data_IF_066552934127
#
_entry.id   IF_066552934127
#
_cell.length_a   1.000
_cell.length_b   1.000
_cell.length_c   1.000
_cell.angle_alpha   90.00
_cell.angle_beta   90.00
_cell.angle_gamma   90.00
#
_symmetry.space_group_name_H-M   'P 1'
#
loop_
_entity.id
_entity.type
_entity.pdbx_description
1 polymer ?
#
# COMPACT_ATOMS: atom_id res chain seq x y z
N UNK A 1 40.65 -28.66 -4.04
CA UNK A 1 41.45 -27.31 -3.31
C UNK A 1 40.10 -26.24 -3.85
N UNK A 2 39.54 -25.31 -2.64
CA UNK A 2 38.92 -24.57 -2.50
C UNK A 2 39.35 -23.24 -2.90
N UNK A 3 39.16 -22.32 -3.72
CA UNK A 3 39.13 -20.85 -3.39
C UNK A 3 39.11 -20.35 -4.84
N UNK A 4 38.28 -19.47 -5.64
CA UNK A 4 37.91 -17.94 -5.68
C UNK A 4 36.90 -17.81 -6.82
N UNK A 5 35.67 -17.58 -5.99
CA UNK A 5 34.52 -16.97 -6.18
C UNK A 5 34.80 -16.43 -5.36
N UNK A 6 34.91 -14.79 -5.81
CA UNK A 6 34.27 -13.63 -5.22
C UNK A 6 35.11 -12.47 -5.70
N UNK A 7 34.62 -11.73 -6.97
CA UNK A 7 34.88 -10.43 -7.12
C UNK A 7 34.19 -9.40 -8.20
N UNK A 8 32.73 -9.98 -8.15
CA UNK A 8 31.93 -9.12 -8.70
C UNK A 8 30.97 -8.30 -8.50
N UNK A 9 30.34 -8.77 -6.74
CA UNK A 9 29.30 -8.46 -5.89
C UNK A 9 29.47 -6.50 -5.35
N UNK A 10 30.72 -6.51 -5.51
CA UNK A 10 31.23 -4.75 -4.57
C UNK A 10 30.65 -3.74 -5.77
N UNK A 11 30.28 -3.99 -7.09
CA UNK A 11 30.17 -2.15 -7.54
C UNK A 11 28.57 -2.35 -7.81
N UNK A 12 27.51 -3.56 -7.94
CA UNK A 12 26.28 -3.66 -7.77
C UNK A 12 25.74 -3.40 -6.58
N UNK A 13 26.69 -3.29 -5.39
CA UNK A 13 26.28 -3.22 -3.78
C UNK A 13 26.28 -1.74 -3.69
N UNK A 14 27.09 -1.43 -3.95
CA UNK A 14 27.53 0.45 -4.14
C UNK A 14 26.18 1.23 -4.77
N UNK A 15 25.93 0.85 -6.13
CA UNK A 15 25.25 1.03 -6.87
C UNK A 15 24.05 1.25 -6.13
N UNK A 16 23.10 -0.16 -5.47
CA UNK A 16 22.52 -0.68 -4.75
C UNK A 16 22.17 0.38 -3.88
N UNK A 17 23.13 0.46 -2.53
CA UNK A 17 23.00 1.59 -1.70
C UNK A 17 23.37 3.39 -1.77
N UNK A 18 23.60 3.05 -2.85
CA UNK A 18 23.39 5.05 -3.90
C UNK A 18 21.83 4.86 -3.83
N UNK A 19 20.87 4.13 -4.70
CA UNK A 19 19.74 4.02 -5.05
C UNK A 19 18.78 4.14 -4.06
N UNK A 20 19.46 3.75 -2.75
CA UNK A 20 18.64 2.81 -1.52
C UNK A 20 18.77 4.38 -1.00
N UNK A 21 19.70 5.11 -0.51
CA UNK A 21 19.99 6.44 -0.26
C UNK A 21 18.94 7.27 -0.68
N UNK A 22 19.11 7.65 -2.12
CA UNK A 22 18.53 8.75 -2.93
C UNK A 22 17.21 8.42 -2.95
N UNK A 23 16.56 7.39 -2.40
CA UNK A 23 15.17 7.57 -2.23
C UNK A 23 14.63 7.46 -0.79
N UNK A 24 15.64 7.36 -0.39
CA UNK A 24 15.27 7.43 1.60
C UNK A 24 15.44 9.15 1.54
N UNK A 25 16.71 9.79 1.08
CA UNK A 25 16.30 11.17 1.18
C UNK A 25 15.39 12.07 0.49
N UNK A 26 14.67 11.62 -0.64
CA UNK A 26 13.72 12.50 -1.22
C UNK A 26 12.64 12.01 -0.62
N UNK A 27 12.58 10.95 -0.16
CA UNK A 27 11.37 10.44 0.79
C UNK A 27 11.28 11.38 1.99
N UNK A 28 12.05 11.52 2.53
CA UNK A 28 12.46 12.11 3.89
C UNK A 28 11.98 13.89 3.90
N UNK A 29 12.63 14.07 2.30
CA UNK A 29 12.73 15.59 1.92
C UNK A 29 10.79 15.64 1.29
N UNK A 30 10.49 15.15 0.94
CA UNK A 30 8.88 15.09 0.37
C UNK A 30 8.25 15.16 1.94
N UNK A 31 8.81 13.96 2.62
CA UNK A 31 8.04 14.17 4.32
C UNK A 31 8.06 15.90 4.85
N UNK A 32 9.07 15.98 5.01
CA UNK A 32 9.77 17.57 5.38
C UNK A 32 9.00 18.66 5.01
N UNK A 33 8.60 18.46 3.62
CA UNK A 33 8.24 19.48 2.72
C UNK A 33 6.38 19.25 2.87
N UNK A 34 6.02 18.49 3.34
CA UNK A 34 4.49 17.44 3.65
C UNK A 34 4.21 18.59 5.01
N UNK A 35 4.75 18.10 5.66
CA UNK A 35 5.04 18.43 6.93
C UNK A 35 5.12 20.18 7.26
N UNK A 36 5.53 21.02 6.40
CA UNK A 36 5.66 22.09 6.53
C UNK A 36 4.59 23.08 5.79
N UNK A 37 4.08 22.03 4.61
CA UNK A 37 2.84 22.37 3.65
C UNK A 37 1.82 22.17 5.04
N UNK A 38 1.25 21.21 5.55
CA UNK A 38 0.06 20.90 6.54
C UNK A 38 0.58 21.87 8.14
N UNK A 39 1.13 22.66 8.30
CA UNK A 39 1.44 23.45 9.26
C UNK A 39 1.07 25.14 8.60
N UNK A 40 1.48 24.90 7.01
CA UNK A 40 0.44 26.41 6.09
C UNK A 40 -1.07 26.03 6.10
N UNK A 41 -1.43 24.66 6.27
CA UNK A 41 -2.82 24.23 5.68
C UNK A 41 -3.68 24.47 7.00
N UNK A 42 -3.24 24.69 8.33
CA UNK A 42 -4.12 24.44 9.17
C UNK A 42 -5.23 25.97 9.50
N UNK A 43 -5.75 25.88 7.98
CA UNK A 43 -6.95 27.05 8.68
C UNK A 43 -8.08 25.89 7.13
N UNK A 44 -9.35 25.27 8.34
CA UNK A 44 -10.49 24.79 8.06
C UNK A 44 -10.58 23.59 6.69
N UNK A 45 -9.84 22.61 7.36
CA UNK A 45 -10.43 21.22 6.37
C UNK A 45 -11.64 20.88 7.04
N UNK A 46 -13.02 20.97 6.55
CA UNK A 46 -13.92 19.92 7.36
C UNK A 46 -13.58 18.36 7.60
N UNK A 47 -14.33 18.34 8.97
CA UNK A 47 -13.74 16.83 9.98
C UNK A 47 -14.13 15.62 8.96
N UNK A 48 -14.89 15.71 7.73
CA UNK A 48 -15.36 13.98 7.19
C UNK A 48 -14.31 14.13 5.98
N UNK A 49 -13.31 15.11 5.69
CA UNK A 49 -12.80 14.94 4.53
C UNK A 49 -11.82 13.11 4.34
N UNK A 50 -11.76 12.59 3.59
CA UNK A 50 -11.29 11.42 3.69
C UNK A 50 -9.79 11.93 3.22
N UNK A 51 -8.74 11.27 3.71
CA UNK A 51 -7.27 11.74 3.55
C UNK A 51 -7.33 10.57 2.88
N UNK A 52 -5.63 10.56 2.45
CA UNK A 52 -4.73 9.59 1.54
C UNK A 52 -4.85 8.44 2.59
N UNK A 53 -4.58 8.18 3.89
CA UNK A 53 -4.09 6.92 5.06
C UNK A 53 -5.64 6.33 4.97
N UNK A 54 -6.42 6.76 5.26
CA UNK A 54 -7.95 6.78 5.56
C UNK A 54 -8.32 6.02 3.94
N UNK A 55 -7.87 6.78 3.07
CA UNK A 55 -8.67 6.64 1.65
C UNK A 55 -7.94 4.76 1.47
N UNK A 56 -6.16 4.45 1.79
CA UNK A 56 -5.52 3.69 1.55
C UNK A 56 -6.24 2.54 2.85
N UNK A 57 -6.44 2.75 3.78
CA UNK A 57 -6.98 1.96 4.74
C UNK A 57 -8.49 1.07 4.21
N UNK A 58 -8.90 1.97 3.69
CA UNK A 58 -10.43 1.61 2.99
C UNK A 58 -10.33 0.13 2.03
N UNK A 59 -9.45 0.71 1.33
CA UNK A 59 -9.16 -0.26 0.32
C UNK A 59 -8.78 -1.70 0.42
N UNK A 60 -7.86 -1.57 1.56
CA UNK A 60 -6.71 -2.36 1.97
C UNK A 60 -8.27 -3.75 2.72
N UNK A 61 -8.63 -2.80 3.41
CA UNK A 61 -9.91 -3.68 4.22
C UNK A 61 -10.75 -3.86 3.10
N UNK A 62 -11.10 -3.00 2.56
CA UNK A 62 -12.18 -3.85 1.56
C UNK A 62 -12.19 -5.12 0.72
N UNK A 63 -10.43 -5.23 0.56
CA UNK A 63 -9.70 -6.53 0.00
C UNK A 63 -10.20 -7.92 1.31
N UNK A 64 -9.87 -7.41 2.34
CA UNK A 64 -10.03 -8.32 3.39
C UNK A 64 -11.09 -8.83 3.65
N UNK A 65 -12.11 -8.08 3.61
CA UNK A 65 -13.33 -8.72 3.61
C UNK A 65 -14.26 -9.25 2.40
N UNK A 66 -13.74 -8.80 1.06
CA UNK A 66 -14.73 -9.34 0.23
C UNK A 66 -15.30 -10.70 0.46
N UNK A 67 -14.94 -11.55 0.95
CA UNK A 67 -15.52 -13.23 1.47
C UNK A 67 -16.40 -13.04 2.63
N UNK A 68 -16.33 -11.93 2.53
CA UNK A 68 -17.22 -11.63 4.61
C UNK A 68 -16.50 -12.42 5.46
N UNK A 69 -15.11 -13.02 5.65
CA UNK A 69 -14.53 -13.74 6.42
C UNK A 69 -13.22 -12.94 6.83
N UNK A 70 -13.08 -13.09 7.75
CA UNK A 70 -12.02 -11.60 8.41
C UNK A 70 -10.76 -12.79 9.15
N UNK A 71 -9.46 -12.68 8.04
CA UNK A 71 -8.91 -13.61 8.74
C UNK A 71 -7.08 -12.62 9.59
N UNK A 72 -6.78 -13.38 11.17
CA UNK A 72 -5.67 -12.44 11.38
C UNK A 72 -4.57 -12.15 10.80
N UNK A 73 -4.14 -13.09 9.74
CA UNK A 73 -3.06 -12.91 8.88
C UNK A 73 -2.88 -11.82 8.11
N UNK A 74 -4.01 -11.51 7.42
CA UNK A 74 -4.66 -10.10 6.34
C UNK A 74 -4.60 -8.81 7.15
N UNK A 75 -5.53 -8.67 8.37
CA UNK A 75 -5.63 -8.08 9.84
C UNK A 75 -3.84 -7.72 9.82
N UNK A 76 -3.49 -8.36 9.93
CA UNK A 76 -1.59 -8.15 10.59
C UNK A 76 -1.20 -7.78 9.98
N UNK A 77 -1.45 -8.05 8.22
CA UNK A 77 -0.68 -7.55 6.80
C UNK A 77 -1.25 -6.19 6.80
N UNK A 78 -2.19 -5.94 6.80
CA UNK A 78 -2.72 -4.35 6.54
C UNK A 78 -2.12 -3.29 7.94
N UNK A 79 -2.33 -3.86 8.79
CA UNK A 79 -1.44 -3.32 10.17
C UNK A 79 0.00 -2.60 9.83
N UNK A 80 0.45 -3.73 9.46
CA UNK A 80 2.07 -3.72 8.87
C UNK A 80 2.32 -2.76 7.63
N UNK A 81 1.40 -3.04 6.49
CA UNK A 81 1.49 -1.91 5.66
C UNK A 81 1.45 -0.79 6.21
N UNK A 82 0.44 -0.19 6.54
CA UNK A 82 -0.05 0.72 7.30
C UNK A 82 0.70 1.78 8.46
N UNK A 83 1.89 0.86 8.94
CA UNK A 83 3.31 1.53 9.95
C UNK A 83 4.16 1.45 8.93
N UNK A 84 4.41 1.16 8.19
CA UNK A 84 5.26 1.40 7.06
C UNK A 84 5.04 2.09 5.79
N UNK A 85 3.91 2.19 5.56
CA UNK A 85 3.65 3.00 4.29
C UNK A 85 3.46 4.37 4.93
N UNK A 86 2.62 4.33 5.57
CA UNK A 86 1.93 5.56 6.36
C UNK A 86 2.67 6.28 7.74
N UNK A 87 3.58 5.66 7.69
CA UNK A 87 4.63 6.21 9.07
C UNK A 87 3.72 6.14 10.57
N UNK A 88 2.67 5.17 10.93
CA UNK A 88 1.77 5.08 11.58
C UNK A 88 2.30 4.40 13.15
N UNK A 89 2.56 4.54 13.98
CA UNK A 89 2.18 3.88 15.50
C UNK A 89 1.18 2.86 15.42
N UNK A 90 1.36 2.07 16.19
CA UNK A 90 0.43 0.71 16.38
C UNK A 90 -0.74 0.95 17.12
N UNK A 91 -0.78 2.30 17.89
CA UNK A 91 -1.94 2.79 18.52
C UNK A 91 -2.81 3.85 17.25
N UNK A 92 -1.89 4.21 16.20
CA UNK A 92 -2.59 4.62 15.45
C UNK A 92 -3.29 3.89 14.13
N UNK A 93 -2.25 3.23 14.05
CA UNK A 93 -2.90 2.17 13.04
C UNK A 93 -4.48 1.09 13.60
N UNK A 94 -4.31 0.99 14.79
CA UNK A 94 -5.84 0.50 15.12
C UNK A 94 -6.65 1.18 15.43
N UNK A 95 -6.28 2.33 15.88
CA UNK A 95 -7.24 3.97 15.80
C UNK A 95 -8.41 4.34 13.74
N UNK A 96 -6.98 3.75 12.99
CA UNK A 96 -7.11 3.96 12.03
C UNK A 96 -7.87 2.66 11.05
N UNK A 97 -7.92 1.47 11.61
CA UNK A 97 -8.43 0.64 11.31
C UNK A 97 -9.24 0.70 11.80
N UNK A 98 -9.70 0.93 13.03
CA UNK A 98 -11.28 1.06 13.74
C UNK A 98 -11.99 1.95 13.38
N UNK A 99 -11.73 3.24 13.01
CA UNK A 99 -12.14 4.48 12.21
C UNK A 99 -12.94 3.76 10.79
N UNK A 100 -12.20 3.26 10.01
CA UNK A 100 -11.95 2.72 8.31
C UNK A 100 -13.58 1.68 8.25
N UNK A 101 -13.06 0.56 9.41
CA UNK A 101 -13.99 -0.65 9.15
C UNK A 101 -15.54 -0.08 8.82
N UNK A 102 -16.43 0.62 9.64
CA UNK A 102 -17.56 0.94 9.31
C UNK A 102 -17.83 2.18 8.43
N UNK A 103 -16.85 2.82 8.10
CA UNK A 103 -16.87 3.42 6.92
C UNK A 103 -17.06 2.51 5.71
N UNK A 104 -16.14 1.73 5.39
CA UNK A 104 -16.39 0.37 4.15
C UNK A 104 -17.31 -0.38 4.49
N UNK A 105 -17.91 -0.74 5.58
CA UNK A 105 -19.37 -1.27 5.51
C UNK A 105 -20.64 -0.49 5.50
N UNK A 106 -20.50 0.92 5.35
CA UNK A 106 -21.57 1.33 5.13
C UNK A 106 -21.87 2.39 3.74
N UNK A 107 -20.17 1.92 3.08
CA UNK A 107 -20.23 2.61 1.58
C UNK A 107 -21.09 2.02 0.38
N UNK A 108 -21.61 3.14 -0.32
CA UNK A 108 -22.30 2.39 -1.33
C UNK A 108 -21.59 1.76 -2.46
N UNK A 109 -19.86 2.44 -2.62
CA UNK A 109 -18.92 2.14 -3.59
C UNK A 109 -17.23 2.55 -3.13
N UNK A 110 -16.15 2.33 -4.00
CA UNK A 110 -14.65 2.55 -3.53
C UNK A 110 -14.64 3.61 -4.33
N UNK A 111 -15.30 4.71 -4.97
CA UNK A 111 -15.23 5.92 -5.96
C UNK A 111 -14.49 6.77 -5.06
N UNK A 112 -15.11 7.11 -3.49
CA UNK A 112 -14.47 7.79 -2.97
C UNK A 112 -13.20 8.06 -2.19
N UNK A 113 -13.18 6.62 -2.17
CA UNK A 113 -11.60 6.07 -1.68
C UNK A 113 -10.33 6.00 -2.14
N UNK A 114 -10.52 5.56 -3.61
CA UNK A 114 -10.33 5.67 -4.79
C UNK A 114 -9.69 6.95 -5.35
N UNK A 115 -10.77 7.46 -5.22
CA UNK A 115 -10.46 9.21 -5.59
C UNK A 115 -9.44 9.64 -4.65
N UNK A 116 -9.57 9.87 -3.52
CA UNK A 116 -8.33 10.18 -2.46
C UNK A 116 -7.04 9.46 -2.84
N UNK A 117 -7.02 8.52 -3.18
CA UNK A 117 -5.79 7.52 -3.32
C UNK A 117 -5.10 8.02 -4.49
N UNK A 118 -6.19 8.30 -5.61
CA UNK A 118 -5.66 8.68 -7.04
C UNK A 118 -5.05 10.25 -6.80
N UNK A 119 -5.79 10.90 -6.14
CA UNK A 119 -5.53 12.06 -5.95
C UNK A 119 -3.91 12.28 -5.06
N UNK A 120 -3.37 11.58 -4.92
CA UNK A 120 -2.30 11.66 -4.02
C UNK A 120 -0.89 10.64 -4.84
N UNK A 121 -1.08 9.92 -5.87
CA UNK A 121 -0.76 8.90 -6.37
C UNK A 121 -0.11 9.37 -8.04
N UNK A 122 1.46 9.11 -8.07
CA UNK A 122 1.34 9.04 -9.73
C UNK A 122 1.09 7.19 -10.36
N UNK A 123 1.29 7.18 -11.07
CA UNK A 123 0.73 6.31 -11.56
C UNK A 123 1.60 4.93 -11.46
N UNK A 124 3.01 5.06 -11.19
CA UNK A 124 4.00 4.09 -10.45
C UNK A 124 3.49 4.43 -9.21
N UNK A 125 3.11 5.17 -8.31
CA UNK A 125 2.91 4.74 -6.74
C UNK A 125 1.33 4.13 -6.85
N UNK A 126 0.66 4.49 -7.90
CA UNK A 126 -1.02 3.30 -7.87
C UNK A 126 -0.54 1.57 -8.57
N UNK A 127 0.56 1.51 -8.93
CA UNK A 127 1.14 0.37 -9.08
C UNK A 127 1.60 -0.52 -7.47
N UNK A 128 1.91 0.55 -7.15
CA UNK A 128 2.79 -0.01 -5.31
C UNK A 128 0.96 -0.24 -4.78
N UNK A 129 0.65 0.37 -5.30
CA UNK A 129 -1.26 0.85 -3.92
C UNK A 129 -1.77 -1.02 -4.31
N UNK A 130 -1.51 -1.28 -6.21
CA UNK A 130 -2.13 -2.79 -6.25
C UNK A 130 -1.26 -3.76 -5.65
N UNK A 131 0.10 -3.52 -5.37
CA UNK A 131 1.18 -4.53 -4.82
C UNK A 131 0.10 -4.45 -3.48
N UNK A 132 0.44 -3.71 -2.89
CA UNK A 132 -0.09 -3.50 -1.43
C UNK A 132 -1.14 -4.54 -1.08
N UNK A 133 -2.42 -4.31 -2.30
CA UNK A 133 -3.39 -4.77 -2.17
C UNK A 133 -3.45 -6.25 -2.30
N UNK A 134 -1.83 -7.21 -3.41
CA UNK A 134 -2.19 -8.12 -3.34
C UNK A 134 -0.95 -8.56 -2.43
N UNK A 135 -0.71 -7.81 -1.51
CA UNK A 135 0.06 -8.78 -0.12
C UNK A 135 -0.97 -9.02 0.86
N UNK A 136 -1.97 -8.50 1.41
CA UNK A 136 -3.06 -8.22 1.61
C UNK A 136 -3.88 -9.89 1.72
N UNK A 137 -4.10 -9.94 0.26
CA UNK A 137 -4.63 -11.08 -0.43
C UNK A 137 -3.92 -12.64 -0.13
N UNK A 138 -2.83 -12.32 0.06
CA UNK A 138 -2.00 -13.52 -0.06
C UNK A 138 -1.05 -13.62 1.58
N UNK A 139 -2.32 -13.11 2.48
CA UNK A 139 -0.97 -13.15 3.69
C UNK A 139 -1.64 -14.36 4.13
N UNK A 140 -2.65 -15.29 4.39
CA UNK A 140 -3.02 -16.59 4.71
C UNK A 140 -2.33 -17.76 4.00
N UNK A 141 -1.50 -17.56 2.60
CA UNK A 141 -1.08 -17.67 1.35
C UNK A 141 -2.32 -18.61 0.75
N UNK A 142 -3.75 -18.52 0.70
CA UNK A 142 -4.76 -18.12 -0.27
C UNK A 142 -4.53 -16.96 -0.82
N UNK A 143 -5.73 -17.18 -2.27
CA UNK A 143 -6.41 -16.41 -2.83
C UNK A 143 -7.68 -17.10 -3.62
N UNK A 144 -8.90 -16.35 -2.40
CA UNK A 144 -9.93 -16.66 -3.24
C UNK A 144 -10.80 -15.61 -4.54
N UNK A 145 -11.37 -15.93 -5.08
CA UNK A 145 -12.06 -15.33 -6.28
C UNK A 145 -12.32 -13.41 -5.83
N UNK A 146 -13.06 -13.84 -4.57
CA UNK A 146 -13.83 -12.52 -4.08
C UNK A 146 -12.83 -11.40 -4.29
N UNK A 147 -11.33 -12.00 -3.37
CA UNK A 147 -10.52 -10.84 -3.31
C UNK A 147 -9.41 -10.14 -5.26
N UNK A 148 -9.35 -11.69 -5.70
CA UNK A 148 -9.01 -10.97 -7.18
C UNK A 148 -9.77 -10.06 -7.29
N UNK A 149 -11.14 -10.51 -7.61
CA UNK A 149 -12.32 -9.66 -8.27
C UNK A 149 -12.78 -8.11 -7.45
N UNK A 150 -11.79 -8.06 -5.98
CA UNK A 150 -12.32 -6.73 -5.87
C UNK A 150 -11.24 -6.25 -5.95
N UNK A 151 -9.44 -6.82 -5.56
CA UNK A 151 -8.52 -6.22 -5.93
C UNK A 151 -8.58 -5.53 -8.15
N UNK A 152 -8.77 -6.30 -8.39
CA UNK A 152 -9.34 -5.96 -9.92
C UNK A 152 -9.89 -4.66 -10.55
N UNK A 153 -11.53 -4.41 -9.98
CA UNK A 153 -12.15 -3.37 -9.63
C UNK A 153 -11.28 -2.26 -9.37
N UNK A 154 -10.49 -2.14 -7.90
CA UNK A 154 -9.65 -1.43 -7.74
C UNK A 154 -8.93 -0.70 -8.46
N UNK A 155 -8.05 -1.74 -9.44
CA UNK A 155 -6.98 -1.45 -10.18
C UNK A 155 -7.77 -0.87 -11.47
N UNK A 156 -8.95 -0.82 -11.79
CA UNK A 156 -9.74 -0.58 -13.02
C UNK A 156 -9.73 1.20 -12.37
N UNK A 157 -10.54 1.49 -11.50
CA UNK A 157 -10.79 2.43 -10.67
C UNK A 157 -9.68 3.46 -10.61
N UNK A 158 -8.38 2.96 -9.99
CA UNK A 158 -7.05 3.50 -10.35
C UNK A 158 -6.44 3.85 -11.28
N UNK A 159 -7.16 3.23 -12.80
CA UNK A 159 -6.40 3.75 -13.94
C UNK A 159 -5.26 3.18 -14.58
N UNK A 160 -5.18 1.58 -13.86
CA UNK A 160 -4.25 0.82 -13.80
C UNK A 160 -4.14 -0.17 -15.31
N UNK A 161 -3.19 -0.44 -16.00
CA UNK A 161 -3.19 -1.15 -16.85
C UNK A 161 -3.54 -2.43 -16.85
N UNK A 162 -4.47 -3.38 -17.35
CA UNK A 162 -4.25 -4.42 -17.13
C UNK A 162 -3.29 -5.49 -17.08
N UNK A 163 -2.37 -5.12 -18.04
CA UNK A 163 -0.84 -5.70 -17.94
C UNK A 163 0.08 -5.58 -16.52
N UNK A 164 -0.01 -4.34 -16.35
CA UNK A 164 0.20 -4.03 -15.10
C UNK A 164 0.25 -4.61 -13.81
N UNK A 165 -1.63 -4.87 -13.72
CA UNK A 165 -2.42 -5.25 -12.55
C UNK A 165 -1.98 -6.77 -12.91
N UNK A 166 -1.70 -7.35 -13.49
CA UNK A 166 -0.94 -8.94 -13.59
C UNK A 166 0.28 -9.05 -12.99
N UNK A 167 1.35 -8.01 -14.18
CA UNK A 167 2.82 -8.50 -13.63
C UNK A 167 2.83 -8.00 -11.95
N UNK A 168 1.39 -6.93 -11.39
CA UNK A 168 1.91 -6.75 -9.80
C UNK A 168 1.70 -8.30 -9.26
N UNK A 169 0.82 -8.65 -8.93
CA UNK A 169 0.24 -10.11 -8.89
C UNK A 169 1.73 -10.86 -8.83
N UNK A 170 2.11 -11.00 -10.33
CA UNK A 170 3.20 -12.39 -10.05
C UNK A 170 4.22 -11.60 -9.41
N UNK A 171 4.73 -10.50 -9.21
CA UNK A 171 5.79 -10.08 -8.26
C UNK A 171 5.69 -10.30 -7.02
N UNK A 172 4.59 -10.24 -6.43
CA UNK A 172 4.02 -10.07 -4.76
C UNK A 172 3.99 -11.60 -4.75
N UNK A 173 3.52 -12.80 -5.68
CA UNK A 173 3.73 -14.41 -5.19
C UNK A 173 5.13 -14.16 -5.39
N UNK A 174 5.92 -14.10 -6.43
CA UNK A 174 7.73 -14.67 -6.53
C UNK A 174 8.28 -13.77 -5.07
N UNK A 175 7.66 -12.75 -4.91
CA UNK A 175 8.25 -12.34 -3.42
C UNK A 175 7.93 -13.12 -2.17
N UNK A 176 7.25 -13.85 -1.85
CA UNK A 176 6.80 -14.83 -1.51
C UNK A 176 7.10 -16.14 -1.34
N UNK A 177 7.33 -16.46 -2.37
CA UNK A 177 8.22 -17.83 -2.50
C UNK A 177 9.42 -17.98 -2.03
N UNK A 178 10.15 -16.73 -1.75
CA UNK A 178 11.34 -16.82 -1.68
C UNK A 178 12.10 -16.80 0.09
#
# INVERSE_FOLDING_TARGET
>A
MFMSRYNLKNRDIIKLYKIIRDILVFKKLKALLADFSNELQQTNKPENSIDFNTGLAALLVEVMRADSKIEQSELDKIADILKTQCELDTSQVKALIDKVRPMVEAALDLHQFVKEVNAKTSYEERMEVIELLWHVAFADGHLDDYEDHIIRKISSLMYVAHVDFVAAKIRVQESLAN
#
